data_IF_966124052473
#
_entry.id   IF_966124052473
#
_cell.length_a   1.000
_cell.length_b   1.000
_cell.length_c   1.000
_cell.angle_alpha   90.00
_cell.angle_beta   90.00
_cell.angle_gamma   90.00
#
_symmetry.space_group_name_H-M   'P 1'
#
loop_
_entity.id
_entity.type
_entity.pdbx_description
1 polymer ?
#
# COMPACT_ATOMS: atom_id res chain seq x y z
N UNK A 1 -6.14 -16.59 21.91
CA UNK A 1 -6.54 -15.87 20.38
C UNK A 1 -5.91 -14.72 20.05
N UNK A 2 -4.29 -14.87 19.45
CA UNK A 2 -3.55 -13.35 18.89
C UNK A 2 -4.66 -12.51 18.30
N UNK A 3 -4.25 -11.28 19.80
CA UNK A 3 -5.11 -9.78 19.49
C UNK A 3 -4.77 -9.54 17.43
N UNK A 4 -5.09 -9.53 16.87
CA UNK A 4 -5.13 -8.81 15.54
C UNK A 4 -4.55 -7.38 15.46
N UNK A 5 -3.17 -6.67 14.80
CA UNK A 5 -3.21 -5.57 15.16
C UNK A 5 -4.00 -4.86 14.21
N UNK A 6 -4.83 -3.57 14.45
CA UNK A 6 -5.21 -2.62 13.94
C UNK A 6 -4.81 -1.43 13.43
N UNK A 7 -4.63 -1.02 12.23
CA UNK A 7 -4.72 0.19 11.45
C UNK A 7 -5.01 1.33 12.23
N UNK A 8 -3.45 2.46 12.89
CA UNK A 8 -4.03 3.16 14.02
C UNK A 8 -4.62 4.35 12.97
N UNK A 9 -4.38 4.05 11.48
CA UNK A 9 -4.90 5.26 10.22
C UNK A 9 -4.89 4.82 8.71
N UNK A 10 -6.26 5.06 8.31
CA UNK A 10 -6.07 4.85 6.77
C UNK A 10 -6.81 6.13 5.87
N UNK A 11 -5.62 5.89 4.79
CA UNK A 11 -6.35 7.08 3.81
C UNK A 11 -7.77 7.33 2.83
N UNK A 12 -8.39 7.87 2.55
CA UNK A 12 -9.59 7.85 2.27
C UNK A 12 -9.39 6.68 0.59
N UNK A 13 -10.17 6.43 0.14
CA UNK A 13 -10.31 5.61 -0.71
C UNK A 13 -9.91 6.26 -2.41
N UNK A 14 -8.65 6.11 -2.47
CA UNK A 14 -8.73 6.56 -4.27
C UNK A 14 -9.17 5.66 -5.14
N UNK A 15 -9.48 6.53 -6.52
CA UNK A 15 -9.72 5.54 -8.12
C UNK A 15 -8.30 6.33 -8.83
N UNK A 16 -8.27 5.57 -9.82
CA UNK A 16 -7.13 5.79 -10.94
C UNK A 16 -7.28 7.52 -11.50
N UNK A 17 -8.15 8.18 -10.49
CA UNK A 17 -8.22 9.68 -11.46
C UNK A 17 -8.14 10.41 -9.88
N UNK A 18 -8.22 10.01 -8.97
CA UNK A 18 -8.01 10.86 -7.32
C UNK A 18 -7.00 10.20 -6.48
N UNK A 19 -6.10 9.29 -7.21
CA UNK A 19 -4.74 8.96 -6.94
C UNK A 19 -4.08 10.23 -6.64
N UNK A 20 -3.64 10.29 -5.32
CA UNK A 20 -2.33 11.87 -5.01
C UNK A 20 -1.15 11.19 -5.95
N UNK A 21 -0.70 12.61 -6.89
CA UNK A 21 0.69 12.15 -7.77
C UNK A 21 1.64 11.56 -6.75
N UNK A 22 1.82 12.13 -5.67
CA UNK A 22 3.01 11.63 -4.89
C UNK A 22 3.14 10.05 -4.37
N UNK A 23 1.93 9.87 -4.72
CA UNK A 23 2.46 7.97 -4.47
C UNK A 23 2.33 7.00 -5.67
N UNK A 24 2.35 7.71 -6.49
CA UNK A 24 3.52 7.52 -7.95
C UNK A 24 4.34 7.98 -8.73
N UNK A 25 4.86 8.85 -7.04
CA UNK A 25 6.36 8.57 -7.05
C UNK A 25 7.27 7.94 -6.12
N UNK A 26 8.55 7.93 -6.10
CA UNK A 26 9.27 7.37 -4.99
C UNK A 26 8.95 7.88 -3.79
N UNK A 27 8.99 7.30 -2.74
CA UNK A 27 8.27 7.97 -1.27
C UNK A 27 8.70 6.20 -0.26
N UNK A 28 8.64 6.71 0.80
CA UNK A 28 8.47 5.66 1.71
C UNK A 28 7.71 5.61 3.03
N UNK A 29 7.24 5.09 4.03
CA UNK A 29 7.17 5.15 5.28
C UNK A 29 7.72 5.76 5.91
N UNK A 30 7.91 6.19 6.96
CA UNK A 30 8.49 6.77 8.22
C UNK A 30 9.01 5.60 9.17
N UNK A 31 9.75 5.48 9.46
CA UNK A 31 10.56 4.67 10.58
C UNK A 31 9.62 3.94 11.82
N UNK A 32 9.24 2.93 11.80
CA UNK A 32 8.62 2.48 12.53
C UNK A 32 7.14 2.10 12.00
N UNK A 33 6.98 2.56 10.50
CA UNK A 33 5.46 2.65 10.43
C UNK A 33 5.55 1.79 9.24
N UNK A 34 4.89 0.85 8.80
CA UNK A 34 4.60 -0.12 8.32
C UNK A 34 2.94 -0.15 6.99
N UNK A 35 2.82 0.03 6.20
CA UNK A 35 1.81 0.23 5.05
C UNK A 35 1.33 -0.62 4.33
N UNK A 36 -0.05 -0.76 4.58
CA UNK A 36 -1.04 -2.35 3.72
C UNK A 36 -1.61 -1.29 2.57
N UNK A 37 -0.91 -1.53 1.44
CA UNK A 37 -1.96 -1.27 0.22
C UNK A 37 -2.58 -2.36 -0.27
N UNK A 38 -4.36 -1.73 0.31
CA UNK A 38 -5.04 -2.47 -0.26
C UNK A 38 -5.99 -2.14 -1.40
N UNK A 39 -6.45 -2.95 -2.26
CA UNK A 39 -7.23 -2.86 -3.30
C UNK A 39 -8.27 -3.25 -3.30
N UNK A 40 -9.45 -2.52 -3.41
CA UNK A 40 -11.09 -2.72 -3.08
C UNK A 40 -11.64 -3.55 -4.13
N UNK A 41 -10.75 -3.09 -5.02
CA UNK A 41 -11.87 -3.30 -6.81
C UNK A 41 -10.39 -2.78 -7.42
N UNK A 42 -10.72 -4.01 -8.76
CA UNK A 42 -9.66 -3.71 -10.15
C UNK A 42 -8.34 -3.71 -9.45
N UNK A 43 -7.33 -3.56 -9.81
CA UNK A 43 -5.73 -4.11 -9.54
C UNK A 43 -4.53 -2.48 -9.95
N UNK A 44 -3.73 -2.86 -9.19
CA UNK A 44 -2.40 -1.76 -9.19
C UNK A 44 -1.08 -2.43 -8.98
N UNK A 45 -0.32 -1.54 -9.67
CA UNK A 45 1.08 -2.38 -9.68
C UNK A 45 1.91 -1.56 -8.55
N UNK A 46 2.35 -2.04 -7.61
CA UNK A 46 3.27 -1.96 -6.60
C UNK A 46 4.32 -2.03 -7.42
N UNK A 47 5.40 -1.17 -6.95
CA UNK A 47 7.03 -0.88 -7.24
C UNK A 47 7.80 -0.74 -6.24
N UNK A 48 8.86 -1.60 -5.67
CA UNK A 48 9.62 -1.68 -4.38
C UNK A 48 10.89 -1.14 -5.47
N UNK A 49 11.62 -0.53 -4.80
CA UNK A 49 13.31 0.18 -5.76
C UNK A 49 14.36 -0.99 -4.84
N UNK A 50 14.70 -0.96 -3.73
CA UNK A 50 15.40 -1.56 -3.44
C UNK A 50 15.28 -2.72 -2.21
N UNK A 51 15.00 -4.05 -2.33
CA UNK A 51 15.27 -4.76 -3.90
C UNK A 51 14.72 -4.39 -4.83
N UNK A 52 14.56 -4.22 -6.23
CA UNK A 52 13.60 -3.94 -7.16
C UNK A 52 13.22 -4.72 -7.15
N UNK A 53 11.53 -5.03 -7.12
CA UNK A 53 10.10 -5.78 -7.24
C UNK A 53 9.17 -5.18 -7.95
N UNK A 54 8.96 -5.86 -8.32
CA UNK A 54 6.97 -5.39 -8.92
C UNK A 54 6.29 -6.44 -8.67
N UNK A 55 4.97 -6.16 -7.93
CA UNK A 55 4.07 -6.45 -7.70
C UNK A 55 2.25 -6.50 -7.99
N UNK A 56 1.40 -6.83 -8.40
CA UNK A 56 0.20 -6.89 -8.79
C UNK A 56 -0.34 -6.64 -7.65
N UNK A 57 -1.17 -5.80 -7.46
CA UNK A 57 -1.69 -5.86 -6.12
C UNK A 57 -3.77 -5.65 -6.44
N UNK A 58 -4.09 -6.85 -5.89
CA UNK A 58 -5.75 -7.00 -5.93
C UNK A 58 -5.99 -7.30 -4.82
N UNK A 59 -7.89 -7.56 -4.59
CA UNK A 59 -8.60 -8.11 -3.48
C UNK A 59 -7.80 -8.87 -2.63
N UNK A 60 -7.83 -10.01 -3.63
CA UNK A 60 -6.61 -11.27 -2.91
C UNK A 60 -5.60 -10.87 -2.32
N UNK A 61 -4.73 -9.90 -2.95
CA UNK A 61 -3.30 -9.95 -2.45
C UNK A 61 -3.07 -8.67 -2.44
N UNK A 62 -2.98 -8.22 -0.68
CA UNK A 62 -2.57 -7.01 -0.65
C UNK A 62 -1.26 -6.90 -0.60
N UNK A 63 -0.57 -5.69 -0.73
CA UNK A 63 0.83 -5.01 -1.05
C UNK A 63 1.31 -4.61 0.62
N UNK A 64 2.40 -5.02 1.12
CA UNK A 64 2.91 -4.96 2.41
C UNK A 64 3.80 -4.13 2.00
N UNK A 65 4.41 -2.91 2.65
CA UNK A 65 4.97 -1.90 2.81
C UNK A 65 6.20 -2.09 4.06
N UNK A 66 7.15 -2.53 4.06
CA UNK A 66 7.84 -2.08 5.27
C UNK A 66 8.62 -0.74 5.60
N UNK A 67 8.68 -0.80 7.15
CA UNK A 67 9.42 0.47 7.23
C UNK A 67 10.61 1.14 6.42
N UNK A 68 10.65 2.50 5.98
CA UNK A 68 11.78 2.88 5.50
C UNK A 68 11.70 2.40 3.88
N UNK A 69 11.40 1.57 3.42
CA UNK A 69 11.22 0.73 2.20
C UNK A 69 10.52 1.60 0.98
N UNK A 70 11.51 1.73 0.22
CA UNK A 70 11.06 3.01 -0.93
C UNK A 70 10.46 2.18 -1.99
N UNK A 71 9.50 2.47 -2.21
CA UNK A 71 7.97 2.41 -3.52
C UNK A 71 7.41 3.02 -3.93
N UNK A 72 6.47 2.88 -5.13
CA UNK A 72 5.55 3.54 -5.45
C UNK A 72 5.05 3.01 -6.09
N UNK A 73 3.62 3.75 -6.85
CA UNK A 73 2.04 2.68 -7.24
C UNK A 73 1.53 3.26 -8.38
N UNK A 74 1.46 2.49 -9.44
CA UNK A 74 0.64 2.97 -10.72
C UNK A 74 -0.55 1.81 -10.78
N UNK A 75 -1.68 2.92 -11.18
CA UNK A 75 -2.85 1.97 -11.29
C UNK A 75 -2.68 1.45 -13.14
N UNK A 76 -3.72 0.33 -12.55
CA UNK A 76 -3.90 -0.74 -13.73
C UNK A 76 -4.96 -1.02 -14.16
N UNK A 77 -5.91 -0.03 -15.29
CA UNK A 77 -6.97 0.41 -15.27
C UNK A 77 -7.79 1.35 -14.46
N UNK A 78 -9.25 1.06 -14.56
CA UNK A 78 -9.66 1.14 -13.10
C UNK A 78 -9.61 0.30 -11.75
N UNK A 79 -9.35 1.75 -10.94
CA UNK A 79 -8.88 0.71 -9.62
C UNK A 79 -9.45 1.36 -8.48
N UNK A 80 -10.11 0.97 -7.09
CA UNK A 80 -10.11 1.60 -5.78
C UNK A 80 -9.22 0.72 -4.98
N UNK A 81 -8.29 1.47 -4.54
CA UNK A 81 -7.87 1.70 -3.41
C UNK A 81 -7.18 2.70 -1.91
N UNK A 82 -6.93 1.56 -0.71
CA UNK A 82 -6.47 2.69 0.20
C UNK A 82 -5.48 2.26 0.90
N UNK A 83 -4.79 3.05 1.30
CA UNK A 83 -3.07 2.19 2.04
C UNK A 83 -3.47 3.05 3.87
N UNK A 84 -3.69 1.88 4.30
CA UNK A 84 -3.45 1.02 6.33
C UNK A 84 -2.08 1.64 6.75
N UNK A 85 -2.19 2.59 7.74
CA UNK A 85 -0.88 2.81 8.64
C UNK A 85 -0.61 2.15 9.86
N UNK A 86 0.09 0.90 10.33
CA UNK A 86 0.23 0.10 11.65
C UNK A 86 1.86 0.39 11.89
N UNK A 87 1.45 0.39 13.10
CA UNK A 87 2.81 1.33 14.38
C UNK A 87 3.65 -0.48 14.78
N UNK A 88 3.25 -1.12 14.13
CA UNK A 88 3.74 -2.63 14.67
C UNK A 88 3.26 -3.55 13.46
N UNK A 89 3.74 -4.71 12.95
CA UNK A 89 3.90 -5.50 11.73
C UNK A 89 2.38 -6.24 11.63
N UNK A 90 1.45 -5.95 10.45
CA UNK A 90 0.46 -6.53 10.45
C UNK A 90 0.51 -7.85 10.10
N UNK A 91 -0.54 -8.77 10.32
CA UNK A 91 -0.99 -9.73 10.13
C UNK A 91 -1.76 -10.20 8.91
N UNK A 92 -1.12 -10.26 7.64
CA UNK A 92 -1.62 -10.21 6.42
C UNK A 92 -1.73 -11.79 6.06
#
# INVERSE_FOLDING_TARGET
>A
MARSVAPYRSTPIFDERTLPAALGREHRTKPGVWGVVRVLEGELKLSYVDPPKVLIVSPDSPGLLLPNQSHFVEPVGTMRMQVEFYDQPPEL
#
